data_IF_715091073283
#
_entry.id   IF_715091073283
#
_cell.length_a   1.000
_cell.length_b   1.000
_cell.length_c   1.000
_cell.angle_alpha   90.00
_cell.angle_beta   90.00
_cell.angle_gamma   90.00
#
_symmetry.space_group_name_H-M   'P 1'
#
loop_
_entity.id
_entity.type
_entity.pdbx_description
1 polymer ?
#
# COMPACT_ATOMS: atom_id res chain seq x y z
N UNK A 1 15.36 -3.81 -11.03
CA UNK A 1 14.77 -2.92 -10.23
C UNK A 1 13.06 -3.33 -10.35
N UNK A 2 13.02 -3.43 -8.96
CA UNK A 2 11.38 -3.98 -9.26
C UNK A 2 9.95 -2.53 -9.45
N UNK A 3 9.57 -2.92 -10.79
CA UNK A 3 8.35 -1.90 -11.22
C UNK A 3 7.77 -1.43 -9.75
N UNK A 4 7.05 0.17 -10.13
CA UNK A 4 6.19 0.31 -8.82
C UNK A 4 4.93 -0.31 -9.24
N UNK A 5 4.07 -0.30 -8.05
CA UNK A 5 2.78 -0.48 -7.84
C UNK A 5 1.89 0.43 -8.49
N UNK A 6 1.16 0.07 -9.88
CA UNK A 6 -0.23 1.24 -10.13
C UNK A 6 -1.00 1.32 -9.38
N UNK A 7 -1.58 0.16 -8.53
CA UNK A 7 -2.68 0.61 -8.00
C UNK A 7 -2.61 0.34 -6.36
N UNK A 8 -3.24 0.86 -5.36
CA UNK A 8 -3.14 0.82 -4.26
C UNK A 8 -3.39 -0.31 -3.12
N UNK A 9 -4.59 -1.66 -4.07
CA UNK A 9 -4.81 -2.76 -3.64
C UNK A 9 -3.84 -3.71 -3.98
N UNK A 10 -2.72 -3.73 -4.98
CA UNK A 10 -1.84 -4.71 -5.07
C UNK A 10 -0.99 -4.34 -4.32
N UNK A 11 -0.33 -3.04 -3.94
CA UNK A 11 0.63 -2.86 -3.25
C UNK A 11 0.38 -3.44 -1.39
N UNK A 12 -0.82 -3.40 -1.06
CA UNK A 12 -1.18 -3.69 0.02
C UNK A 12 -1.75 -4.98 0.45
N UNK A 13 -1.95 -5.56 -1.06
CA UNK A 13 -1.89 -7.18 -0.73
C UNK A 13 -0.46 -7.67 -0.79
N UNK A 14 0.18 -7.06 -1.66
CA UNK A 14 2.11 -7.34 -1.35
C UNK A 14 2.21 -6.98 -0.18
N UNK A 15 2.08 -6.48 0.72
CA UNK A 15 2.58 -5.91 1.83
C UNK A 15 1.76 -7.32 3.23
N UNK A 16 0.52 -7.63 2.60
CA UNK A 16 -0.38 -8.38 3.42
C UNK A 16 0.62 -9.78 3.64
N UNK A 17 0.75 -10.18 2.16
CA UNK A 17 1.36 -11.42 1.71
C UNK A 17 2.73 -11.82 1.96
N UNK A 18 3.60 -10.61 1.97
CA UNK A 18 4.94 -10.36 2.46
C UNK A 18 5.20 -11.39 3.62
N UNK A 19 4.38 -11.88 4.81
CA UNK A 19 4.88 -12.86 6.11
C UNK A 19 5.34 -11.81 7.14
N UNK A 20 5.02 -10.34 6.83
CA UNK A 20 5.56 -9.17 7.52
C UNK A 20 4.89 -9.65 8.87
N UNK A 21 5.68 -9.17 10.12
CA UNK A 21 4.87 -8.71 11.11
C UNK A 21 3.91 -7.66 11.53
N UNK A 22 2.79 -7.12 10.68
CA UNK A 22 1.85 -6.48 10.70
C UNK A 22 1.63 -6.26 12.23
N UNK A 23 1.17 -4.69 12.96
CA UNK A 23 0.65 -4.48 14.14
C UNK A 23 -0.42 -4.40 13.07
N UNK A 24 -1.66 -4.77 13.97
CA UNK A 24 -3.05 -4.75 14.39
C UNK A 24 -3.67 -3.92 12.97
N UNK A 25 -3.44 -2.52 13.80
CA UNK A 25 -3.77 -1.68 13.31
C UNK A 25 -3.25 -1.46 11.33
N UNK A 26 -1.75 -1.69 11.08
CA UNK A 26 -1.49 -1.97 9.87
C UNK A 26 -2.22 -2.84 8.90
N UNK A 27 -2.15 -3.97 9.66
CA UNK A 27 -3.59 -4.73 9.01
C UNK A 27 -4.45 -4.78 8.65
N UNK A 28 -5.71 -3.89 9.82
CA UNK A 28 -6.88 -3.44 9.38
C UNK A 28 -6.64 -2.33 8.48
N UNK A 29 -5.73 -1.52 7.91
CA UNK A 29 -5.60 -0.79 7.52
C UNK A 29 -5.24 -1.23 5.67
N UNK A 30 -4.36 -2.37 5.74
CA UNK A 30 -4.20 -2.59 4.23
C UNK A 30 -5.24 -3.58 4.14
N UNK A 31 -5.90 -4.22 4.62
CA UNK A 31 -7.30 -5.14 4.39
C UNK A 31 -8.31 -4.10 3.59
N UNK A 32 -8.36 -2.92 4.12
CA UNK A 32 -9.47 -1.94 3.73
C UNK A 32 -8.65 -1.65 2.25
N UNK A 33 -7.56 -1.10 2.39
CA UNK A 33 -7.19 -0.56 1.03
C UNK A 33 -7.10 -1.55 -0.13
N UNK A 34 -6.83 -3.36 0.10
CA UNK A 34 -7.02 -4.21 -0.66
C UNK A 34 -8.37 -4.51 -1.62
N UNK A 35 -9.18 -4.18 -0.68
CA UNK A 35 -10.78 -4.25 -1.08
C UNK A 35 -11.33 -3.34 -1.40
N UNK A 36 -11.13 -1.87 -1.01
CA UNK A 36 -11.52 -0.62 -1.60
C UNK A 36 -11.16 -0.03 -2.97
N UNK A 37 -11.91 -0.20 -3.98
CA UNK A 37 -11.47 0.75 -5.35
C UNK A 37 -11.52 2.24 -5.19
N UNK A 38 -11.83 2.76 -3.75
CA UNK A 38 -12.15 4.19 -4.34
C UNK A 38 -10.95 5.13 -4.18
N UNK A 39 -10.29 6.11 -4.90
CA UNK A 39 -8.76 6.78 -4.54
C UNK A 39 -8.73 6.98 -3.24
N UNK A 40 -7.15 6.99 -2.90
CA UNK A 40 -7.14 7.02 -1.73
C UNK A 40 -6.75 8.58 -1.23
N UNK A 41 -7.53 8.89 -0.14
CA UNK A 41 -7.04 10.51 0.45
C UNK A 41 -5.69 10.93 0.86
N UNK A 42 -4.83 11.52 0.47
CA UNK A 42 -3.56 12.01 0.42
C UNK A 42 -2.77 11.09 2.12
N UNK A 43 -4.01 11.27 2.84
CA UNK A 43 -3.12 10.46 4.42
C UNK A 43 -3.12 9.43 4.17
N UNK A 44 -4.02 8.52 3.96
CA UNK A 44 -3.80 7.05 3.07
C UNK A 44 -3.11 6.83 2.53
N UNK A 45 -2.65 7.83 1.26
CA UNK A 45 -1.11 7.37 0.45
C UNK A 45 0.07 7.73 1.08
N UNK A 46 0.33 8.29 1.71
CA UNK A 46 1.61 9.03 2.13
C UNK A 46 1.87 7.49 3.52
N UNK A 47 0.80 7.11 4.12
CA UNK A 47 0.70 6.43 5.27
C UNK A 47 1.06 4.91 4.45
N UNK A 48 0.26 4.59 3.00
CA UNK A 48 0.76 3.40 2.25
C UNK A 48 2.42 3.36 1.97
N UNK A 49 2.75 4.85 1.40
CA UNK A 49 4.07 4.66 0.95
C UNK A 49 5.38 4.42 2.25
N UNK A 50 5.39 5.42 3.49
CA UNK A 50 5.68 4.73 4.34
C UNK A 50 5.80 3.10 4.71
N UNK A 51 4.74 2.34 4.53
CA UNK A 51 4.70 1.10 5.17
C UNK A 51 5.55 0.12 4.00
N UNK A 52 5.37 0.32 2.83
CA UNK A 52 6.59 0.27 1.42
C UNK A 52 7.56 0.37 1.71
N UNK A 53 8.03 1.71 1.88
CA UNK A 53 9.66 1.76 2.28
C UNK A 53 9.97 1.08 3.31
N UNK A 54 9.42 0.94 4.59
CA UNK A 54 10.00 0.65 5.99
C UNK A 54 10.13 -0.95 5.43
N UNK A 55 8.94 -1.40 4.73
CA UNK A 55 9.61 -3.23 4.17
C UNK A 55 10.34 -3.31 3.31
N UNK A 56 10.95 -2.15 2.54
CA UNK A 56 11.70 -2.54 1.21
C UNK A 56 10.84 -2.97 -0.11
N UNK A 57 9.44 -2.90 -0.15
CA UNK A 57 9.17 -3.20 -1.26
C UNK A 57 8.68 -2.07 -2.33
N UNK A 58 8.13 -2.60 -3.15
CA UNK A 58 8.16 -1.55 -4.14
C UNK A 58 7.42 -0.20 -4.42
N UNK A 59 7.75 0.92 -5.18
CA UNK A 59 6.96 2.51 -4.11
C UNK A 59 5.80 2.44 -5.20
N UNK A 60 4.73 2.90 -4.50
CA UNK A 60 3.63 3.13 -5.10
C UNK A 60 3.86 4.23 -6.28
N UNK A 61 3.15 4.03 -7.39
CA UNK A 61 3.24 4.68 -8.69
C UNK A 61 2.33 6.07 -8.25
N UNK A 62 3.47 7.31 -8.49
CA UNK A 62 2.20 8.52 -8.47
C UNK A 62 1.32 8.21 -9.41
N UNK A 63 -0.06 8.33 -9.00
CA UNK A 63 -0.72 8.20 -9.93
C UNK A 63 -1.28 9.61 -9.78
N UNK A 64 -1.60 10.29 -11.00
CA UNK A 64 -1.16 11.23 -11.35
C UNK A 64 -3.27 11.44 -11.19
N UNK A 65 -4.24 12.39 -10.78
CA UNK A 65 -5.02 12.68 -10.93
C UNK A 65 -6.01 12.51 -12.14
N UNK A 66 -7.32 11.28 -12.45
CA UNK A 66 -7.91 11.38 -13.34
C UNK A 66 -9.17 11.43 -12.63
#
# INVERSE_FOLDING_TARGET
>A
MADAFRAHADAALALINAGLPLRPREGQFLGGLAFDANPLSEKQRNWLVILLAKHGLPPLADGGAA
#
